data_IF_913355023062
#
_entry.id   IF_913355023062
#
_cell.length_a   1.000
_cell.length_b   1.000
_cell.length_c   1.000
_cell.angle_alpha   90.00
_cell.angle_beta   90.00
_cell.angle_gamma   90.00
#
_symmetry.space_group_name_H-M   'P 1'
#
loop_
_entity.id
_entity.type
_entity.pdbx_description
1 polymer ?
#
# COMPACT_ATOMS: atom_id res chain seq x y z
N UNK A 1 -2.08 -17.60 -2.39
CA UNK A 1 -2.14 -16.36 -1.33
C UNK A 1 -3.95 -15.70 -1.96
N UNK A 2 -4.29 -15.23 -1.06
CA UNK A 2 -5.39 -14.55 -1.52
C UNK A 2 -5.11 -13.03 -1.42
N UNK A 3 -5.72 -12.41 -2.47
CA UNK A 3 -5.69 -10.96 -2.51
C UNK A 3 -6.94 -10.11 -2.02
N UNK A 4 -7.17 -9.48 -0.88
CA UNK A 4 -7.78 -8.28 -0.79
C UNK A 4 -7.60 -7.10 -1.04
N UNK A 5 -8.23 -5.90 -1.45
CA UNK A 5 -8.66 -4.69 -1.64
C UNK A 5 -9.67 -3.78 -1.10
N UNK A 6 -8.78 -2.70 -0.11
CA UNK A 6 -10.05 -2.21 0.36
C UNK A 6 -9.66 -0.64 -0.08
N UNK A 7 -10.92 -0.42 -0.06
CA UNK A 7 -10.92 0.98 -0.88
C UNK A 7 -11.73 2.55 0.57
N UNK A 8 -11.08 3.24 0.49
CA UNK A 8 -11.85 4.19 1.42
C UNK A 8 -13.15 4.53 1.00
N UNK A 9 -13.38 4.84 -0.31
CA UNK A 9 -14.95 5.29 -0.40
C UNK A 9 -15.25 4.70 -1.71
N UNK A 10 -16.39 5.23 -2.12
CA UNK A 10 -17.15 4.66 -3.48
C UNK A 10 -16.86 5.37 -4.53
N UNK A 11 -16.14 5.33 -5.51
CA UNK A 11 -15.64 6.01 -6.93
C UNK A 11 -14.30 6.27 -6.20
N UNK A 12 -13.37 6.52 -6.14
CA UNK A 12 -12.44 6.86 -5.50
C UNK A 12 -11.03 7.01 -6.59
N UNK A 13 -11.90 6.06 -7.51
CA UNK A 13 -10.53 6.18 -8.99
C UNK A 13 -11.17 6.93 -10.08
N UNK A 14 -12.63 7.83 -9.35
CA UNK A 14 -13.53 8.45 -10.50
C UNK A 14 -12.19 9.60 -11.43
N UNK A 15 -11.52 10.44 -10.36
CA UNK A 15 -10.40 10.96 -11.14
C UNK A 15 -9.21 10.77 -11.97
N UNK A 16 -8.49 9.68 -11.43
CA UNK A 16 -7.65 8.80 -12.31
C UNK A 16 -7.57 9.04 -13.44
N UNK A 17 -6.16 8.62 -14.08
CA UNK A 17 -6.19 8.86 -15.77
C UNK A 17 -6.68 7.47 -15.98
N UNK A 18 -6.86 7.22 -17.51
CA UNK A 18 -7.35 6.33 -18.16
C UNK A 18 -6.40 5.07 -17.57
N UNK A 19 -5.00 5.10 -17.61
CA UNK A 19 -3.94 4.00 -17.65
C UNK A 19 -4.46 3.61 -16.18
N UNK A 20 -3.91 4.44 -15.02
CA UNK A 20 -4.32 3.97 -14.03
C UNK A 20 -5.54 3.35 -13.81
N UNK A 21 -6.62 4.05 -13.93
CA UNK A 21 -8.19 3.19 -14.34
C UNK A 21 -8.24 1.80 -14.59
N UNK A 22 -7.26 1.66 -15.80
CA UNK A 22 -7.03 0.43 -16.24
C UNK A 22 -6.27 -0.91 -15.39
N UNK A 23 -5.25 -0.02 -14.59
CA UNK A 23 -4.50 -1.18 -13.97
C UNK A 23 -5.67 -1.94 -12.44
N UNK A 24 -6.20 -0.69 -12.19
CA UNK A 24 -6.74 -0.75 -11.08
C UNK A 24 -7.81 -1.67 -11.38
N UNK A 25 -8.50 -1.87 -12.46
CA UNK A 25 -9.60 -2.92 -12.97
C UNK A 25 -9.23 -3.99 -13.53
N UNK A 26 -7.50 -4.07 -13.48
CA UNK A 26 -7.17 -5.57 -13.61
C UNK A 26 -7.23 -5.94 -12.39
N UNK A 27 -6.60 -5.20 -11.34
CA UNK A 27 -5.95 -5.95 -9.99
C UNK A 27 -7.82 -5.78 -9.29
N UNK A 28 -8.45 -5.45 -9.25
CA UNK A 28 -9.96 -5.68 -8.95
C UNK A 28 -10.35 -7.11 -9.16
N UNK A 29 -10.49 -7.05 -10.76
CA UNK A 29 -10.68 -8.20 -11.25
C UNK A 29 -10.18 -9.72 -10.66
N UNK A 30 -8.56 -9.44 -10.12
CA UNK A 30 -7.55 -10.38 -9.92
C UNK A 30 -7.60 -10.74 -8.30
N UNK A 31 -8.66 -9.84 -7.88
CA UNK A 31 -9.12 -9.83 -5.95
C UNK A 31 -9.87 -10.81 -5.84
N UNK A 32 -9.46 -11.38 -4.94
CA UNK A 32 -10.63 -12.41 -3.64
C UNK A 32 -11.63 -12.17 -3.27
N UNK A 33 -11.67 -10.63 -2.97
CA UNK A 33 -12.47 -9.61 -2.02
C UNK A 33 -12.01 -8.42 -1.99
N UNK A 34 -12.90 -7.39 -2.16
CA UNK A 34 -12.88 -5.87 -2.11
C UNK A 34 -14.14 -5.55 -1.33
N UNK A 35 -13.58 -4.94 -0.27
CA UNK A 35 -14.79 -3.86 0.38
C UNK A 35 -14.34 -2.46 0.43
N UNK A 36 -14.96 -1.62 0.61
CA UNK A 36 -15.61 -0.18 0.74
C UNK A 36 -15.39 0.20 1.92
N UNK A 37 -14.28 1.23 2.99
CA UNK A 37 -15.06 1.37 4.17
C UNK A 37 -15.95 2.16 4.43
N UNK A 38 -16.09 3.12 3.03
CA UNK A 38 -17.55 4.17 3.05
C UNK A 38 -18.29 3.91 2.10
N UNK A 39 -19.35 3.11 2.46
CA UNK A 39 -20.41 3.62 1.46
C UNK A 39 -20.99 4.51 1.00
N UNK A 40 -19.98 5.91 0.74
CA UNK A 40 -20.65 6.81 0.24
C UNK A 40 -19.38 7.54 -0.95
N UNK A 41 -19.93 8.48 -1.32
CA UNK A 41 -18.56 8.80 -2.37
C UNK A 41 -17.29 10.15 -1.47
N UNK A 42 -16.91 10.49 -2.14
CA UNK A 42 -16.03 11.75 -0.93
C UNK A 42 -16.58 12.35 -0.47
N UNK A 43 -15.97 12.52 1.42
CA UNK A 43 -16.72 13.48 1.96
C UNK A 43 -15.40 13.92 2.97
N UNK A 44 -14.35 13.41 2.96
CA UNK A 44 -13.36 14.22 3.70
C UNK A 44 -12.06 13.33 3.70
N UNK A 45 -10.47 14.07 4.08
CA UNK A 45 -9.67 12.99 4.03
C UNK A 45 -9.33 11.85 5.15
N UNK A 46 -10.35 12.39 6.17
CA UNK A 46 -10.80 10.85 7.27
C UNK A 46 -11.13 9.75 6.62
N UNK A 47 -11.94 9.90 5.59
CA UNK A 47 -12.19 8.63 4.98
C UNK A 47 -10.77 7.61 4.55
N UNK A 48 -9.31 8.27 4.12
CA UNK A 48 -8.49 7.45 3.56
C UNK A 48 -7.84 7.31 5.08
N UNK A 49 -7.71 7.58 6.11
CA UNK A 49 -6.98 7.60 7.32
C UNK A 49 -7.46 6.32 7.96
N UNK A 50 -9.41 6.23 7.73
CA UNK A 50 -10.03 4.65 8.65
C UNK A 50 -9.92 3.72 7.86
N UNK A 51 -9.61 4.10 6.48
CA UNK A 51 -9.26 2.57 5.68
C UNK A 51 -7.76 2.22 5.58
N UNK A 52 -6.67 2.85 5.90
CA UNK A 52 -5.46 2.72 6.28
C UNK A 52 -5.47 2.13 7.75
N UNK A 53 -6.42 2.66 9.09
CA UNK A 53 -6.34 1.92 9.91
C UNK A 53 -7.34 0.61 9.93
N UNK A 54 -8.16 0.51 9.31
CA UNK A 54 -8.86 -0.86 9.17
C UNK A 54 -7.83 -1.55 8.74
N UNK A 55 -7.04 -1.68 7.54
CA UNK A 55 -5.81 -2.21 7.30
C UNK A 55 -5.31 -2.90 8.20
N UNK A 56 -4.27 -1.98 9.14
CA UNK A 56 -3.49 -2.36 9.99
C UNK A 56 -4.52 -3.33 11.08
N UNK A 57 -5.49 -2.70 11.36
CA UNK A 57 -6.16 -3.53 12.83
C UNK A 57 -6.74 -4.75 11.83
N UNK A 58 -6.81 -5.12 10.79
CA UNK A 58 -7.40 -6.94 10.20
C UNK A 58 -6.09 -7.25 9.82
N UNK A 59 -4.48 -6.95 10.20
CA UNK A 59 -3.31 -7.73 9.41
C UNK A 59 -2.82 -8.37 10.37
N UNK A 60 -1.98 -8.86 10.32
CA UNK A 60 -0.65 -9.45 11.24
C UNK A 60 0.42 -8.68 10.86
N UNK A 61 0.70 -8.24 9.67
CA UNK A 61 1.99 -7.35 9.80
C UNK A 61 1.90 -6.28 8.48
N UNK A 62 2.41 -5.57 8.25
CA UNK A 62 2.88 -4.42 6.67
C UNK A 62 4.08 -4.79 6.67
N UNK A 63 4.01 -4.44 5.10
CA UNK A 63 5.57 -4.21 4.20
C UNK A 63 5.09 -3.26 3.93
N UNK A 64 5.73 -1.74 4.46
CA UNK A 64 5.86 -0.76 3.58
C UNK A 64 6.90 -0.20 2.99
N UNK A 65 6.37 -0.06 1.25
CA UNK A 65 7.35 0.54 0.43
C UNK A 65 7.54 1.98 0.05
N UNK A 66 8.02 3.16 0.47
CA UNK A 66 7.79 4.10 0.39
C UNK A 66 9.08 4.98 -0.34
N UNK A 67 8.79 6.57 -0.75
CA UNK A 67 10.00 7.06 -1.28
C UNK A 67 10.42 8.38 -0.50
N UNK A 68 11.50 8.07 0.63
CA UNK A 68 11.51 9.17 1.06
C UNK A 68 11.33 10.60 1.12
N UNK A 69 11.93 10.98 -0.15
CA UNK A 69 11.33 12.67 -0.94
C UNK A 69 10.29 12.88 -0.84
N UNK A 70 8.73 11.99 -1.03
CA UNK A 70 7.69 12.55 -1.49
C UNK A 70 7.41 12.99 -0.03
N UNK A 71 6.87 13.81 0.29
CA UNK A 71 6.04 14.59 1.46
C UNK A 71 4.59 13.89 1.64
N UNK A 72 4.44 13.52 1.27
CA UNK A 72 2.65 12.95 0.99
C UNK A 72 2.10 12.18 2.08
N UNK A 73 1.28 11.30 1.41
CA UNK A 73 0.46 10.23 2.18
C UNK A 73 1.20 9.01 2.79
N UNK A 74 2.26 8.19 2.40
CA UNK A 74 2.97 7.93 2.97
C UNK A 74 3.78 8.17 4.33
N UNK A 75 3.75 9.43 4.38
CA UNK A 75 4.61 10.14 5.84
C UNK A 75 3.25 9.71 6.96
N UNK A 76 2.33 10.31 6.16
CA UNK A 76 0.93 9.95 7.47
C UNK A 76 0.77 8.32 7.85
N UNK A 77 0.92 7.61 6.96
CA UNK A 77 0.73 6.38 6.91
C UNK A 77 1.51 5.88 8.17
N UNK A 78 3.39 6.06 7.76
CA UNK A 78 4.16 5.38 8.45
C UNK A 78 4.00 6.12 9.78
N UNK A 79 3.52 7.12 10.36
CA UNK A 79 3.23 7.39 11.66
C UNK A 79 2.75 7.06 12.25
N UNK A 80 1.18 6.70 11.40
CA UNK A 80 0.24 5.63 11.75
C UNK A 80 0.74 4.63 12.37
N UNK A 81 1.39 3.67 11.46
CA UNK A 81 2.06 2.53 11.46
C UNK A 81 3.19 2.38 12.57
N UNK A 82 3.67 3.35 12.75
CA UNK A 82 4.69 3.37 14.27
C UNK A 82 3.66 3.47 15.57
N UNK A 83 2.73 4.10 15.81
CA UNK A 83 2.10 4.63 16.80
C UNK A 83 1.43 3.27 16.89
N UNK A 84 0.73 2.83 16.12
CA UNK A 84 0.12 1.09 16.00
C UNK A 84 1.04 0.59 16.88
N UNK A 85 2.48 0.19 16.04
CA UNK A 85 3.14 -0.55 16.69
C UNK A 85 3.43 -0.70 18.42
N UNK A 86 3.74 0.65 18.67
CA UNK A 86 4.07 1.33 19.86
C UNK A 86 3.22 0.88 20.70
N UNK A 87 1.64 0.46 20.67
CA UNK A 87 0.27 0.08 21.35
C UNK A 87 0.19 -1.47 21.45
N UNK A 88 0.54 -2.04 20.46
CA UNK A 88 0.82 -3.99 20.18
C UNK A 88 2.11 -4.17 19.98
N UNK A 89 1.84 -5.66 19.80
CA UNK A 89 2.99 -6.19 19.23
C UNK A 89 2.51 -6.81 17.47
N UNK A 90 2.44 -5.85 16.96
CA UNK A 90 2.23 -5.59 15.16
C UNK A 90 3.95 -5.23 14.90
N UNK A 91 4.13 -6.50 13.95
CA UNK A 91 5.28 -6.01 13.15
C UNK A 91 5.24 -5.88 11.76
N UNK A 92 6.25 -5.14 11.23
CA UNK A 92 6.37 -4.16 10.00
C UNK A 92 7.64 -4.05 9.55
N UNK A 93 7.72 -4.07 8.42
CA UNK A 93 8.79 -4.32 7.07
C UNK A 93 9.01 -2.89 6.55
N UNK A 94 9.89 -1.65 6.93
CA UNK A 94 9.68 -0.73 6.13
C UNK A 94 10.73 -0.50 5.27
N UNK A 95 10.48 -0.25 3.97
CA UNK A 95 11.45 -0.27 2.46
C UNK A 95 11.69 1.05 1.98
N UNK A 96 12.82 1.82 2.17
CA UNK A 96 13.03 2.68 1.27
C UNK A 96 12.79 2.51 -0.49
N UNK A 97 12.95 3.58 -0.99
CA UNK A 97 13.35 3.55 -2.55
C UNK A 97 14.76 2.85 -2.79
N UNK A 98 15.09 3.81 -2.13
CA UNK A 98 17.15 3.96 -2.37
C UNK A 98 16.91 2.52 -1.40
N UNK A 99 16.43 1.58 -0.75
CA UNK A 99 16.79 0.51 -0.02
C UNK A 99 16.42 -0.74 -1.28
N UNK A 100 15.24 -0.25 -1.66
CA UNK A 100 14.49 -1.72 -3.06
C UNK A 100 15.68 -1.15 -4.37
N UNK A 101 15.68 -0.39 -4.21
CA UNK A 101 16.78 -0.30 -5.57
C UNK A 101 18.20 -0.80 -5.39
N UNK A 102 18.66 -0.58 -4.08
CA UNK A 102 19.90 -1.65 -3.74
C UNK A 102 19.75 -3.18 -3.96
N UNK A 103 18.27 -3.26 -3.48
CA UNK A 103 18.18 -5.28 -3.41
C UNK A 103 17.98 -5.46 -5.00
N UNK A 104 17.10 -4.36 -6.23
CA UNK A 104 17.40 -4.94 -7.00
C UNK A 104 18.11 -5.32 -7.93
N UNK A 105 19.28 -4.06 -8.20
CA UNK A 105 20.75 -3.81 -8.12
C UNK A 105 21.54 -5.52 -7.75
N UNK A 106 21.37 -5.57 -6.66
CA UNK A 106 22.10 -6.81 -6.16
C UNK A 106 21.60 -7.70 -6.89
N UNK A 107 20.33 -8.31 -6.78
CA UNK A 107 19.66 -8.90 -7.89
C UNK A 107 19.84 -9.30 -9.41
N UNK A 108 20.19 -8.34 -9.74
CA UNK A 108 20.18 -8.47 -11.16
C UNK A 108 22.02 -8.68 -11.64
N UNK A 109 22.68 -8.16 -10.91
CA UNK A 109 24.06 -8.70 -10.63
C UNK A 109 24.26 -9.87 -10.81
N UNK A 110 23.80 -10.62 -9.59
CA UNK A 110 23.63 -11.98 -9.35
C UNK A 110 23.38 -12.95 -10.66
N UNK A 111 22.19 -12.60 -11.29
CA UNK A 111 21.63 -13.08 -12.59
C UNK A 111 23.04 -13.25 -13.55
N UNK A 112 23.42 -11.52 -13.55
CA UNK A 112 24.42 -11.61 -14.52
C UNK A 112 25.79 -12.68 -14.43
N UNK A 113 26.15 -12.90 -12.85
CA UNK A 113 26.88 -13.71 -12.74
C UNK A 113 26.77 -15.05 -12.73
N UNK A 114 25.24 -15.41 -12.58
CA UNK A 114 25.08 -17.45 -12.84
C UNK A 114 25.11 -17.21 -14.51
N UNK A 115 24.86 -16.54 -15.15
CA UNK A 115 25.79 -16.96 -16.61
C UNK A 115 26.96 -17.54 -17.25
N UNK A 116 27.96 -17.07 -15.67
CA UNK A 116 29.61 -17.22 -16.35
C UNK A 116 29.42 -18.69 -15.96
#
# INVERSE_FOLDING_TARGET
IKLGIITPFLGHTQRWNDKNQAKYTNIIQQADFTESIHHTEYMGAYQFKQADQFMLEHSDQTLLIYDEEQEASPKFFKQMLVDFMDKTNYTCDIVTFDELTDFINDLQWSQDQSFE
#
